data_IF_624798826090
#
_entry.id   IF_624798826090
#
_cell.length_a   1.000
_cell.length_b   1.000
_cell.length_c   1.000
_cell.angle_alpha   90.00
_cell.angle_beta   90.00
_cell.angle_gamma   90.00
#
_symmetry.space_group_name_H-M   'P 1'
#
loop_
_entity.id
_entity.type
_entity.pdbx_description
1 polymer ?
#
# COMPACT_ATOMS: atom_id res chain seq x y z
N UNK A 1 -7.72 5.65 -13.34
CA UNK A 1 -6.40 5.16 -13.28
C UNK A 1 -6.59 3.79 -13.32
N UNK A 2 -5.82 3.19 -13.46
CA UNK A 2 -5.90 1.94 -14.12
C UNK A 2 -4.89 0.58 -12.94
N UNK A 3 -4.95 1.37 -11.68
CA UNK A 3 -4.40 0.74 -10.32
C UNK A 3 -5.05 0.93 -9.39
N UNK A 4 -5.81 -0.71 -8.93
CA UNK A 4 -6.58 -1.31 -7.87
C UNK A 4 -5.93 -1.17 -6.77
N UNK A 5 -4.87 -1.69 -6.86
CA UNK A 5 -4.35 -2.01 -5.65
C UNK A 5 -2.69 -2.11 -5.42
N UNK A 6 -1.95 -2.45 -4.62
CA UNK A 6 -0.58 -2.77 -4.76
C UNK A 6 0.31 -3.59 -5.39
N UNK A 7 -0.66 -4.34 -5.84
CA UNK A 7 -0.29 -5.98 -6.92
C UNK A 7 -1.91 -5.76 -7.33
N UNK A 8 -1.60 -5.99 -8.28
CA UNK A 8 -2.63 -6.48 -9.27
C UNK A 8 -2.48 -8.08 -10.31
N UNK A 9 -3.29 -8.50 -10.12
CA UNK A 9 -3.53 -9.79 -10.88
C UNK A 9 -3.80 -10.11 -12.00
N UNK A 10 -3.25 -10.61 -13.45
CA UNK A 10 -3.73 -10.84 -14.51
C UNK A 10 -3.91 -12.66 -14.60
N UNK A 11 -5.30 -13.12 -14.38
CA UNK A 11 -5.88 -13.91 -14.41
C UNK A 11 -5.48 -14.56 -15.96
N UNK A 12 -5.61 -14.41 -16.95
CA UNK A 12 -5.60 -14.68 -18.11
C UNK A 12 -3.79 -14.76 -18.66
N UNK A 13 -3.09 -13.95 -18.63
CA UNK A 13 -2.10 -13.82 -18.58
C UNK A 13 -0.85 -15.08 -17.47
N UNK A 14 -1.63 -14.87 -15.88
CA UNK A 14 -1.18 -15.46 -14.70
C UNK A 14 0.08 -14.67 -14.25
N UNK A 15 0.03 -13.08 -14.52
CA UNK A 15 1.54 -12.68 -14.31
C UNK A 15 0.58 -11.90 -12.93
N UNK A 16 1.50 -11.43 -12.12
CA UNK A 16 1.67 -10.31 -11.16
C UNK A 16 2.35 -9.16 -11.44
N UNK A 17 2.00 -8.12 -11.02
CA UNK A 17 3.13 -6.81 -11.14
C UNK A 17 2.17 -5.95 -10.34
N UNK A 18 3.52 -5.40 -9.87
CA UNK A 18 3.59 -4.10 -8.58
C UNK A 18 3.52 -2.77 -9.99
N UNK A 19 2.01 -1.78 -9.06
CA UNK A 19 2.73 -0.70 -10.13
C UNK A 19 4.18 0.44 -9.37
N UNK A 20 4.54 1.09 -10.96
CA UNK A 20 5.38 1.64 -10.59
C UNK A 20 4.65 3.21 -11.53
N UNK A 21 5.89 4.43 -11.36
CA UNK A 21 5.67 5.13 -12.19
C UNK A 21 5.09 5.61 -13.59
N UNK A 22 5.24 4.30 -14.11
CA UNK A 22 5.37 3.43 -15.11
C UNK A 22 3.81 3.36 -15.71
N UNK A 23 3.40 2.78 -14.36
CA UNK A 23 1.90 2.32 -14.54
C UNK A 23 0.99 2.61 -14.91
N UNK A 24 0.86 4.89 -15.00
CA UNK A 24 0.15 6.08 -15.37
C UNK A 24 0.27 6.35 -16.65
N UNK A 25 -0.89 6.03 -17.11
CA UNK A 25 -0.66 7.03 -18.72
C UNK A 25 -1.14 8.34 -18.79
N UNK A 26 -1.77 8.95 -17.53
CA UNK A 26 -1.75 10.47 -17.83
C UNK A 26 -1.44 11.16 -16.91
N UNK A 27 -1.71 12.63 -17.26
CA UNK A 27 -0.59 13.51 -16.44
C UNK A 27 -0.93 13.49 -14.84
N UNK A 28 0.09 13.17 -13.80
CA UNK A 28 -0.03 13.43 -12.77
C UNK A 28 -0.22 14.74 -11.97
N UNK A 29 -0.21 15.09 -11.00
CA UNK A 29 -1.18 16.43 -10.20
C UNK A 29 0.37 17.68 -10.35
N UNK A 30 1.82 17.20 -10.46
CA UNK A 30 3.22 18.02 -10.67
C UNK A 30 3.23 18.04 -12.43
N UNK A 31 2.99 17.28 -12.97
CA UNK A 31 2.71 17.52 -14.65
C UNK A 31 1.66 18.33 -14.95
N UNK A 32 0.94 19.03 -14.08
CA UNK A 32 0.08 19.82 -14.57
C UNK A 32 0.72 21.29 -14.05
N UNK A 33 0.99 21.24 -12.88
CA UNK A 33 1.42 22.45 -12.09
C UNK A 33 2.80 22.80 -12.85
N UNK A 34 3.58 22.23 -13.38
CA UNK A 34 4.72 22.40 -14.12
C UNK A 34 4.38 23.00 -15.34
N UNK A 35 3.12 22.40 -15.78
CA UNK A 35 3.05 22.90 -17.44
C UNK A 35 1.85 24.12 -17.36
N UNK A 36 1.86 24.81 -16.64
CA UNK A 36 0.95 26.02 -15.69
C UNK A 36 2.80 27.04 -14.98
N UNK A 37 3.76 26.64 -15.61
CA UNK A 37 4.88 26.94 -14.39
C UNK A 37 4.83 27.13 -13.33
N UNK A 38 4.28 26.41 -12.15
CA UNK A 38 4.59 26.29 -11.00
C UNK A 38 5.60 25.14 -10.65
N UNK A 39 6.68 25.77 -9.94
CA UNK A 39 7.84 24.44 -9.45
C UNK A 39 7.60 24.01 -8.46
N UNK A 40 7.74 22.64 -8.47
CA UNK A 40 7.37 21.57 -7.67
C UNK A 40 8.83 20.45 -7.10
N UNK A 41 8.24 20.51 -5.44
CA UNK A 41 9.34 19.30 -4.73
C UNK A 41 8.03 18.29 -4.20
N UNK A 42 8.53 16.67 -4.80
CA UNK A 42 7.79 16.08 -4.07
C UNK A 42 8.69 15.34 -3.08
N UNK A 43 8.90 14.93 -2.16
CA UNK A 43 9.25 14.05 -1.50
C UNK A 43 7.83 12.88 -0.66
N UNK A 44 8.82 11.52 -0.95
CA UNK A 44 8.29 10.42 -0.17
C UNK A 44 6.91 9.77 -1.02
N UNK A 45 6.75 10.61 -2.08
CA UNK A 45 5.50 9.99 -2.41
C UNK A 45 5.51 8.45 -3.12
N UNK A 46 4.34 7.43 -2.87
CA UNK A 46 4.83 5.84 -3.47
C UNK A 46 4.70 6.02 -4.78
N UNK A 47 4.51 4.72 -5.65
CA UNK A 47 5.19 4.37 -6.73
C UNK A 47 5.85 5.59 -8.03
N UNK A 48 6.55 6.17 -7.60
CA UNK A 48 6.82 7.72 -8.33
C UNK A 48 8.37 7.05 -8.66
N UNK A 49 8.68 5.72 -8.46
CA UNK A 49 10.22 5.31 -8.61
C UNK A 49 9.50 4.30 -9.97
N UNK A 50 10.77 4.67 -11.30
CA UNK A 50 11.78 5.60 -11.27
C UNK A 50 11.69 7.27 -11.09
N UNK A 51 11.69 7.98 -10.38
CA UNK A 51 11.67 9.87 -10.35
C UNK A 51 11.18 10.14 -11.94
N UNK A 52 10.05 10.99 -11.92
CA UNK A 52 10.12 11.69 -12.90
C UNK A 52 10.83 12.74 -13.32
N UNK A 53 11.04 13.51 -13.97
CA UNK A 53 11.33 15.01 -14.01
C UNK A 53 10.41 15.80 -13.67
N UNK A 54 10.11 16.99 -13.15
CA UNK A 54 9.76 18.40 -12.56
C UNK A 54 11.06 19.04 -12.23
N UNK A 55 10.02 20.34 -12.46
CA UNK A 55 10.61 22.07 -12.40
C UNK A 55 10.46 22.20 -10.62
N UNK A 56 11.98 21.54 -9.99
CA UNK A 56 12.07 21.76 -8.77
C UNK A 56 12.71 20.06 -8.68
N UNK A 57 12.05 19.18 -7.47
CA UNK A 57 13.27 17.88 -7.24
C UNK A 57 11.58 16.69 -6.61
N UNK A 58 12.02 15.79 -7.03
CA UNK A 58 11.11 14.80 -6.65
C UNK A 58 12.33 13.38 -5.68
N UNK A 59 11.94 13.22 -4.73
CA UNK A 59 12.62 11.91 -3.89
C UNK A 59 11.80 10.65 -4.13
N UNK A 60 11.48 9.61 -4.42
CA UNK A 60 10.67 8.74 -5.07
C UNK A 60 9.90 7.74 -3.11
N UNK A 61 9.08 7.77 -3.08
CA UNK A 61 8.75 6.98 -1.88
C UNK A 61 8.49 5.28 -1.53
N UNK A 62 8.59 4.83 -0.91
CA UNK A 62 7.97 3.50 -0.38
C UNK A 62 6.54 3.20 -0.74
N UNK A 63 6.40 1.63 -0.65
CA UNK A 63 6.79 1.14 -0.53
C UNK A 63 7.28 0.53 -2.44
N UNK A 64 8.43 1.00 -2.71
CA UNK A 64 8.87 0.95 -4.10
C UNK A 64 10.36 1.19 -4.76
N UNK A 65 10.64 2.80 -3.78
CA UNK A 65 12.10 3.13 -4.15
C UNK A 65 12.67 2.68 -3.44
N UNK A 66 14.07 2.20 -4.21
CA UNK A 66 14.95 1.65 -4.09
C UNK A 66 16.33 2.67 -3.31
N UNK A 67 16.87 2.23 -2.46
CA UNK A 67 18.04 2.80 -1.95
C UNK A 67 18.97 3.71 -2.86
N UNK A 68 18.54 3.63 -4.38
CA UNK A 68 19.56 3.86 -5.32
C UNK A 68 18.99 4.63 -6.57
N UNK A 69 19.20 5.89 -7.07
CA UNK A 69 18.51 6.14 -8.23
C UNK A 69 17.29 6.97 -7.65
N UNK A 70 16.92 7.21 -6.99
CA UNK A 70 15.53 7.55 -6.12
C UNK A 70 15.02 9.12 -6.08
N UNK A 71 16.23 10.08 -6.46
CA UNK A 71 16.05 11.05 -6.81
C UNK A 71 15.47 12.09 -8.42
N UNK A 72 15.06 13.15 -8.69
CA UNK A 72 15.30 14.26 -9.67
C UNK A 72 15.53 15.60 -9.16
N UNK A 73 16.56 16.10 -9.62
CA UNK A 73 17.45 15.67 -10.20
C UNK A 73 18.63 14.66 -10.10
N UNK A 74 19.22 13.84 -10.52
CA UNK A 74 20.22 12.40 -9.96
C UNK A 74 21.27 13.32 -8.96
N UNK A 75 21.52 14.32 -9.03
CA UNK A 75 22.97 14.76 -8.09
C UNK A 75 22.28 15.08 -6.90
N UNK A 76 20.72 14.95 -6.73
CA UNK A 76 20.32 15.35 -5.38
C UNK A 76 20.36 13.96 -4.23
N UNK A 77 20.44 12.80 -5.37
CA UNK A 77 20.75 11.54 -3.92
C UNK A 77 21.98 11.96 -3.44
N UNK A 78 23.38 12.03 -4.40
CA UNK A 78 24.61 12.56 -3.60
C UNK A 78 24.62 13.35 -2.21
N UNK A 79 23.85 14.72 -2.31
CA UNK A 79 23.68 15.31 -1.60
C UNK A 79 23.00 15.14 -0.36
N UNK A 80 21.54 14.45 -0.28
CA UNK A 80 21.43 13.80 0.46
C UNK A 80 22.03 12.78 1.69
N UNK A 81 22.45 11.89 0.61
CA UNK A 81 23.17 10.62 1.31
C UNK A 81 24.94 10.97 2.37
N UNK A 82 25.15 12.26 1.69
CA UNK A 82 26.21 13.25 2.28
C UNK A 82 25.78 13.72 3.41
N UNK A 83 24.83 14.17 3.51
CA UNK A 83 24.19 15.37 4.79
C UNK A 83 23.52 14.52 5.62
N UNK A 84 22.20 13.79 5.05
CA UNK A 84 21.38 13.36 5.85
C UNK A 84 21.44 12.06 6.15
N UNK A 85 22.34 11.41 5.96
CA UNK A 85 22.54 9.52 5.61
C UNK A 85 20.85 8.95 4.99
N UNK A 86 20.54 9.50 4.13
CA UNK A 86 19.04 9.53 3.86
C UNK A 86 18.90 8.18 2.60
N UNK A 87 17.87 7.28 3.08
CA UNK A 87 17.09 6.66 2.17
C UNK A 87 15.66 6.96 2.22
N UNK A 88 14.81 6.82 1.18
CA UNK A 88 13.45 6.82 1.26
C UNK A 88 12.75 6.13 1.79
N UNK A 89 13.48 4.74 2.59
CA UNK A 89 12.87 3.75 3.47
C UNK A 89 13.22 3.64 5.18
N UNK A 90 13.11 3.41 6.57
CA UNK A 90 14.04 3.14 6.98
C UNK A 90 15.08 1.87 7.12
N UNK A 91 15.86 1.45 7.43
CA UNK A 91 16.62 0.18 7.35
C UNK A 91 16.31 -0.40 8.24
N UNK A 92 15.69 -1.73 8.92
CA UNK A 92 15.47 -2.18 9.29
C UNK A 92 17.12 -3.40 9.15
N UNK A 93 17.48 -3.77 10.51
CA UNK A 93 18.05 -4.79 10.57
C UNK A 93 17.49 -6.78 10.18
N UNK A 94 17.78 -6.92 9.82
CA UNK A 94 17.53 -8.66 8.78
C UNK A 94 16.89 -9.59 10.22
N UNK A 95 17.03 -9.08 11.40
CA UNK A 95 16.72 -9.72 12.28
C UNK A 95 15.00 -9.24 13.17
N UNK A 96 14.85 -8.26 13.03
CA UNK A 96 14.07 -7.39 13.97
C UNK A 96 13.29 -7.69 13.48
N UNK A 97 12.66 -8.32 12.51
CA UNK A 97 11.10 -8.40 12.52
C UNK A 97 10.26 -9.39 13.62
N UNK A 98 9.78 -8.40 14.40
CA UNK A 98 9.07 -8.50 15.75
C UNK A 98 9.61 -9.26 17.04
N UNK A 99 10.75 -8.73 17.13
CA UNK A 99 11.64 -8.73 18.38
C UNK A 99 11.78 -7.32 18.92
N UNK A 100 11.48 -6.29 18.88
CA UNK A 100 12.00 -4.85 19.32
C UNK A 100 10.88 -4.11 18.64
N UNK A 101 9.77 -4.21 18.95
CA UNK A 101 8.72 -2.67 18.60
C UNK A 101 8.87 -1.68 18.98
N UNK A 102 9.88 -1.28 19.76
CA UNK A 102 10.23 -0.25 20.58
C UNK A 102 11.46 0.43 19.47
N UNK A 103 12.25 -0.35 19.00
CA UNK A 103 13.08 0.25 18.13
C UNK A 103 12.57 0.31 16.51
N UNK A 104 11.63 -0.72 16.29
CA UNK A 104 10.71 0.00 15.03
C UNK A 104 10.17 0.91 14.83
N UNK A 105 9.78 1.53 15.81
CA UNK A 105 9.04 2.80 16.22
C UNK A 105 9.53 3.96 16.61
N UNK A 106 10.90 3.49 16.93
CA UNK A 106 11.93 4.82 17.39
C UNK A 106 12.59 5.05 15.77
N UNK A 107 12.82 4.20 14.99
CA UNK A 107 13.00 4.30 13.39
C UNK A 107 12.34 4.87 12.33
N UNK A 108 10.88 4.53 12.56
CA UNK A 108 10.11 4.90 11.62
C UNK A 108 10.36 6.25 12.14
N UNK A 109 9.95 6.81 13.39
CA UNK A 109 9.79 8.01 13.83
C UNK A 109 11.25 9.05 13.69
N UNK A 110 11.78 8.54 13.52
CA UNK A 110 13.21 8.72 13.17
C UNK A 110 13.31 9.32 11.12
N UNK A 111 12.62 8.29 10.88
CA UNK A 111 12.32 8.61 9.16
C UNK A 111 11.51 9.97 8.98
N UNK A 112 10.26 10.16 9.36
CA UNK A 112 9.36 10.83 9.50
C UNK A 112 9.62 12.42 9.77
N UNK A 113 10.74 12.36 10.73
CA UNK A 113 11.79 13.47 11.09
C UNK A 113 12.95 14.20 9.99
N UNK A 114 13.02 12.36 9.56
CA UNK A 114 14.06 12.78 8.40
C UNK A 114 13.52 13.26 7.08
N UNK A 115 12.66 13.09 6.39
CA UNK A 115 11.82 13.23 5.60
C UNK A 115 11.28 14.55 5.27
N UNK A 116 10.97 15.09 6.49
CA UNK A 116 10.59 16.56 6.85
C UNK A 116 11.84 17.59 6.85
N UNK A 117 13.03 17.08 6.85
CA UNK A 117 14.18 18.00 7.44
C UNK A 117 14.99 17.84 5.54
N UNK A 118 14.90 16.80 4.71
CA UNK A 118 15.12 16.73 3.57
C UNK A 118 14.51 17.81 2.77
N UNK A 119 12.78 17.59 2.95
CA UNK A 119 11.75 18.20 1.72
C UNK A 119 12.50 20.05 2.46
N UNK A 120 12.52 19.86 3.56
CA UNK A 120 12.97 21.37 4.43
C UNK A 120 13.90 22.11 3.33
N UNK A 121 15.19 21.03 3.56
CA UNK A 121 16.81 21.47 2.90
C UNK A 121 16.42 21.63 1.68
N UNK A 122 16.02 21.05 0.78
CA UNK A 122 15.48 21.20 -0.72
C UNK A 122 14.78 22.36 -0.91
N UNK A 123 13.38 22.26 -0.25
CA UNK A 123 12.72 24.05 -0.06
C UNK A 123 13.35 25.29 -0.20
N UNK A 124 14.47 24.94 0.60
CA UNK A 124 15.48 26.14 1.03
C UNK A 124 15.90 26.87 -0.36
N UNK A 125 16.78 25.12 -1.40
CA UNK A 125 18.22 24.96 -2.32
C UNK A 125 17.12 25.72 -3.46
N UNK A 126 15.59 25.13 -3.88
CA UNK A 126 14.85 25.07 -5.00
C UNK A 126 13.51 26.21 -4.68
N UNK A 127 13.69 26.76 -4.05
CA UNK A 127 12.25 27.32 -3.62
C UNK A 127 11.37 27.50 -4.39
N UNK A 128 10.50 25.82 -4.16
CA UNK A 128 9.30 25.40 -4.54
C UNK A 128 8.60 26.39 -4.83
N UNK A 129 7.38 26.40 -5.69
CA UNK A 129 5.64 26.86 -5.48
C UNK A 129 4.73 26.08 -4.33
N UNK A 130 5.21 25.15 -5.36
CA UNK A 130 4.41 23.89 -4.17
C UNK A 130 5.42 22.61 -4.00
N UNK A 131 5.05 22.56 -2.64
CA UNK A 131 5.79 21.33 -1.81
C UNK A 131 4.60 20.10 -1.38
N UNK A 132 5.40 18.95 -1.57
CA UNK A 132 4.50 18.14 -1.06
C UNK A 132 5.57 17.18 -0.16
N UNK A 133 5.40 16.57 0.58
CA UNK A 133 5.43 15.68 1.95
C UNK A 133 4.69 14.58 2.08
N UNK A 134 4.95 13.07 1.10
CA UNK A 134 4.41 12.21 1.60
C UNK A 134 5.13 11.33 2.99
N UNK A 135 4.59 11.36 3.91
CA UNK A 135 4.76 10.27 4.95
C UNK A 135 4.39 9.03 5.36
N UNK A 136 5.13 7.88 4.69
CA UNK A 136 4.59 6.62 4.64
C UNK A 136 4.60 5.83 5.88
N UNK A 137 5.64 6.31 6.63
CA UNK A 137 5.97 5.32 8.20
C UNK A 137 4.92 5.98 9.21
N UNK A 138 3.78 7.03 9.07
CA UNK A 138 2.87 7.21 9.84
C UNK A 138 1.93 5.86 10.17
N UNK A 139 1.57 5.74 8.99
CA UNK A 139 0.49 4.06 8.40
C UNK A 139 1.61 2.81 8.60
N UNK A 140 3.01 2.21 7.71
CA UNK A 140 3.23 1.11 7.51
C UNK A 140 4.16 0.31 8.69
N UNK A 141 4.43 1.32 9.95
CA UNK A 141 4.23 0.79 10.75
C UNK A 141 3.71 1.42 11.84
N UNK A 142 3.26 2.49 12.53
CA UNK A 142 3.70 3.57 13.33
C UNK A 142 1.70 3.10 13.84
N UNK A 143 0.91 3.62 12.56
CA UNK A 143 -0.65 3.39 12.93
C UNK A 143 -0.93 1.71 13.03
N UNK A 144 -0.38 1.10 12.36
CA UNK A 144 -1.17 -0.77 12.17
C UNK A 144 0.04 -1.20 13.40
N UNK A 145 1.14 -0.80 13.87
CA UNK A 145 1.35 -1.52 15.47
C UNK A 145 1.11 -0.77 16.00
N UNK A 146 0.90 0.51 16.46
CA UNK A 146 0.85 1.23 17.73
C UNK A 146 -0.74 1.79 17.83
N UNK A 147 -1.70 1.94 16.53
CA UNK A 147 -2.82 2.90 16.39
C UNK A 147 -2.74 3.99 16.77
N UNK A 148 -3.15 4.93 18.22
CA UNK A 148 -3.19 5.86 18.53
C UNK A 148 -2.76 6.13 19.60
N UNK A 149 -1.58 4.89 19.87
CA UNK A 149 -0.57 5.02 21.03
C UNK A 149 0.35 5.90 21.18
N UNK A 150 1.14 6.02 21.96
CA UNK A 150 2.44 6.82 22.28
C UNK A 150 3.44 7.19 21.06
N UNK A 151 3.65 6.39 20.14
CA UNK A 151 4.79 6.24 19.53
C UNK A 151 4.38 6.81 18.28
N UNK A 152 2.74 6.64 17.84
CA UNK A 152 1.74 7.25 16.49
C UNK A 152 2.21 8.57 17.10
N UNK A 153 1.81 9.09 18.11
CA UNK A 153 1.43 10.16 18.57
C UNK A 153 2.56 11.22 18.70
N UNK A 154 3.90 10.77 18.78
CA UNK A 154 5.03 11.38 18.75
C UNK A 154 5.20 11.50 17.45
N UNK A 155 5.40 10.51 16.79
CA UNK A 155 5.33 11.13 14.88
C UNK A 155 4.26 12.05 14.44
N UNK A 156 3.02 12.47 14.69
CA UNK A 156 2.21 13.06 14.57
C UNK A 156 2.71 14.61 15.01
N UNK A 157 2.81 14.43 16.38
CA UNK A 157 3.70 16.06 17.35
C UNK A 157 5.11 16.57 16.27
N UNK A 158 5.90 15.21 15.81
CA UNK A 158 7.10 15.62 15.19
C UNK A 158 6.74 16.74 13.97
N UNK A 159 5.69 15.64 13.36
CA UNK A 159 5.16 16.47 11.80
C UNK A 159 4.31 17.86 12.08
N UNK A 160 3.45 18.13 12.99
CA UNK A 160 2.81 19.20 13.47
C UNK A 160 4.08 20.61 13.81
N UNK A 161 5.06 19.89 14.38
CA UNK A 161 6.38 20.76 14.61
C UNK A 161 6.67 21.27 13.23
N UNK A 162 7.35 20.64 12.18
CA UNK A 162 7.86 20.32 11.14
C UNK A 162 6.91 21.65 10.39
N UNK A 163 5.44 20.85 10.15
CA UNK A 163 4.45 21.68 9.54
C UNK A 163 4.63 23.34 10.21
N UNK A 164 4.98 23.58 11.46
CA UNK A 164 4.82 24.81 11.52
C UNK A 164 5.86 25.94 11.69
N UNK A 165 6.84 25.27 11.41
CA UNK A 165 8.13 25.61 10.81
C UNK A 165 8.20 26.10 9.42
N UNK A 166 7.27 25.34 8.43
CA UNK A 166 6.83 25.76 7.18
C UNK A 166 6.04 26.12 6.75
N UNK A 167 4.90 26.31 7.54
CA UNK A 167 3.50 26.68 6.94
C UNK A 167 3.56 28.42 6.83
N UNK A 168 4.59 29.29 7.72
CA UNK A 168 4.77 30.41 7.22
C UNK A 168 5.68 31.02 5.98
N UNK A 169 6.12 29.55 5.29
CA UNK A 169 6.66 30.01 3.68
C UNK A 169 5.53 29.56 2.46
N UNK A 170 4.10 29.03 2.73
CA UNK A 170 3.28 28.98 1.83
C UNK A 170 1.90 29.44 2.48
N UNK A 171 1.52 29.65 1.64
CA UNK A 171 0.16 30.44 1.61
C UNK A 171 -1.12 29.81 2.26
N UNK A 172 -0.90 28.34 1.62
CA UNK A 172 -2.00 27.03 1.89
C UNK A 172 -1.28 26.05 2.65
N UNK A 173 -1.51 25.62 3.59
CA UNK A 173 -1.09 24.49 4.00
C UNK A 173 -2.07 23.31 4.14
N UNK A 174 -2.06 22.48 3.22
CA UNK A 174 -2.99 21.12 3.01
C UNK A 174 -2.77 19.89 3.89
N UNK A 175 -3.34 19.25 4.35
CA UNK A 175 -3.13 17.86 5.42
C UNK A 175 -4.12 16.79 4.63
N UNK A 176 -3.94 15.76 3.89
CA UNK A 176 -4.68 14.51 3.40
C UNK A 176 -4.04 13.33 3.76
N UNK A 177 -5.20 12.63 4.18
CA UNK A 177 -4.83 10.89 4.00
C UNK A 177 -5.10 10.39 3.43
N UNK A 178 -4.67 9.47 1.97
CA UNK A 178 -5.26 8.57 1.55
C UNK A 178 -6.27 7.41 1.89
N UNK A 179 -5.70 6.90 3.20
CA UNK A 179 -7.14 6.30 4.26
C UNK A 179 -7.34 7.07 5.31
N UNK A 180 -7.96 6.27 6.18
CA UNK A 180 -8.37 6.52 7.60
C UNK A 180 -7.72 4.84 8.35
N UNK A 181 -7.62 5.51 9.79
CA UNK A 181 -7.29 4.29 10.64
C UNK A 181 -8.23 3.57 11.61
N UNK A 182 -8.83 2.72 11.98
CA UNK A 182 -9.81 1.82 13.12
C UNK A 182 -8.60 1.42 13.65
N UNK A 183 -9.55 0.73 15.26
CA UNK A 183 -8.71 -0.11 15.93
C UNK A 183 -9.21 -1.76 15.55
N UNK A 184 -8.24 -2.35 15.27
CA UNK A 184 -8.19 -3.70 15.02
C UNK A 184 -7.27 -4.84 15.86
N UNK A 185 -8.00 -6.29 16.02
CA UNK A 185 -7.08 -6.97 16.77
C UNK A 185 -7.52 -8.70 16.00
N UNK A 186 -7.65 -8.40 14.81
CA UNK A 186 -8.18 -9.92 13.72
C UNK A 186 -7.48 -9.78 12.51
N UNK A 187 -7.20 -11.02 12.16
CA UNK A 187 -6.76 -11.36 10.86
C UNK A 187 -7.97 -12.23 10.61
N UNK A 188 -8.67 -11.93 8.94
CA UNK A 188 -9.22 -13.17 8.60
C UNK A 188 -8.96 -13.45 6.92
N UNK A 189 -8.72 -14.86 6.69
CA UNK A 189 -7.14 -15.64 5.93
C UNK A 189 -8.54 -16.14 4.75
N UNK A 190 -8.68 -14.92 3.63
CA UNK A 190 -9.90 -15.27 2.54
C UNK A 190 -9.76 -16.43 1.63
N UNK A 191 -8.08 -16.20 1.18
CA UNK A 191 -7.49 -17.79 0.43
C UNK A 191 -7.73 -18.99 1.37
N UNK A 192 -8.36 -18.47 2.44
CA UNK A 192 -8.19 -20.14 3.33
C UNK A 192 -9.55 -20.50 3.44
N UNK A 193 -10.63 -19.19 3.33
CA UNK A 193 -12.09 -19.59 3.51
C UNK A 193 -12.42 -20.50 2.06
N UNK A 194 -12.02 -19.60 0.87
CA UNK A 194 -11.99 -20.20 -0.26
C UNK A 194 -12.11 -21.34 -0.38
N UNK A 195 -10.72 -21.71 -0.01
CA UNK A 195 -10.18 -23.38 0.14
C UNK A 195 -11.03 -24.26 0.56
N UNK A 196 -11.44 -23.65 1.48
CA UNK A 196 -12.65 -24.67 2.49
C UNK A 196 -14.00 -24.91 1.87
N UNK A 197 -14.55 -23.61 1.05
CA UNK A 197 -16.08 -23.58 0.38
C UNK A 197 -15.68 -24.36 -1.00
N UNK A 198 -14.34 -24.59 -1.26
CA UNK A 198 -14.20 -25.56 -2.40
C UNK A 198 -13.93 -24.43 -3.51
N UNK A 199 -13.81 -23.03 -3.68
CA UNK A 199 -13.88 -22.46 -4.88
C UNK A 199 -12.53 -22.35 -5.11
N UNK A 200 -11.25 -22.35 -3.98
CA UNK A 200 -9.81 -22.33 -4.68
C UNK A 200 -9.18 -24.01 -4.49
N UNK A 201 -8.48 -24.54 -4.71
CA UNK A 201 -7.95 -25.73 -4.78
C UNK A 201 -6.32 -25.49 -5.14
N UNK A 202 -5.22 -26.28 -4.51
CA UNK A 202 -3.79 -25.67 -4.27
C UNK A 202 -3.20 -26.67 -4.37
N UNK A 203 -2.03 -26.48 -4.47
CA UNK A 203 -1.18 -27.40 -4.86
C UNK A 203 -0.12 -27.93 -3.48
N UNK A 204 -0.68 -28.78 -2.82
CA UNK A 204 0.08 -29.46 -1.66
C UNK A 204 1.85 -30.51 -2.57
N UNK A 205 2.49 -28.91 -2.71
CA UNK A 205 3.61 -29.72 -3.04
C UNK A 205 4.76 -30.57 -1.70
N UNK A 206 5.55 -31.35 -1.97
CA UNK A 206 6.25 -31.95 -1.36
C UNK A 206 7.13 -31.16 -0.12
N UNK A 207 7.22 -29.93 -0.16
CA UNK A 207 7.96 -28.66 0.44
C UNK A 207 7.21 -28.12 1.64
N UNK A 208 5.64 -28.06 1.35
CA UNK A 208 4.73 -28.00 2.18
C UNK A 208 5.36 -28.79 3.57
N UNK A 209 5.69 -30.56 3.30
CA UNK A 209 5.92 -31.44 4.88
C UNK A 209 7.10 -30.94 5.01
N UNK A 210 8.12 -29.96 4.30
CA UNK A 210 9.06 -29.78 5.20
C UNK A 210 8.80 -28.98 6.23
N UNK A 211 8.21 -27.75 6.13
CA UNK A 211 7.45 -27.04 6.85
C UNK A 211 6.80 -27.67 8.09
N UNK A 212 6.46 -28.80 7.91
CA UNK A 212 6.13 -30.02 9.40
C UNK A 212 7.46 -30.37 9.60
N UNK A 213 8.47 -30.20 8.88
CA UNK A 213 9.75 -30.71 10.18
C UNK A 213 10.62 -29.45 10.04
N UNK A 214 9.72 -28.37 10.13
CA UNK A 214 10.63 -26.77 10.53
C UNK A 214 11.86 -26.06 9.40
N UNK A 215 11.84 -26.32 8.56
CA UNK A 215 12.18 -25.74 7.31
C UNK A 215 11.33 -24.51 6.32
N UNK A 216 11.30 -23.78 7.19
CA UNK A 216 10.51 -22.23 6.51
C UNK A 216 11.94 -21.03 5.81
N UNK A 217 10.85 -20.38 5.26
CA UNK A 217 11.38 -19.15 4.36
C UNK A 217 12.38 -18.79 5.19
N UNK A 218 11.62 -18.55 6.70
CA UNK A 218 13.00 -17.24 7.14
C UNK A 218 13.81 -18.11 7.99
N UNK A 219 13.50 -19.61 8.60
CA UNK A 219 14.78 -20.25 8.89
C UNK A 219 15.64 -20.64 7.90
N UNK A 220 15.80 -20.26 6.59
CA UNK A 220 16.39 -20.76 5.63
C UNK A 220 17.25 -18.91 5.02
N UNK A 221 16.39 -18.20 5.27
CA UNK A 221 16.82 -17.02 5.08
C UNK A 221 18.13 -16.57 6.23
N UNK A 222 17.59 -16.59 7.72
CA UNK A 222 18.57 -16.56 8.65
C UNK A 222 19.79 -17.48 9.02
N UNK A 223 19.97 -18.88 8.17
CA UNK A 223 21.31 -19.85 7.59
C UNK A 223 22.06 -18.69 6.72
N UNK A 224 21.69 -18.33 5.53
CA UNK A 224 22.30 -17.70 4.36
C UNK A 224 22.54 -16.27 4.88
N UNK A 225 21.90 -15.64 6.15
CA UNK A 225 22.26 -14.38 7.02
C UNK A 225 23.50 -14.71 7.76
N UNK A 226 23.61 -16.31 8.34
CA UNK A 226 24.63 -16.52 9.51
C UNK A 226 25.62 -16.87 8.21
N UNK A 227 25.49 -17.10 6.94
CA UNK A 227 26.91 -17.28 6.35
C UNK A 227 27.26 -16.54 5.18
N UNK A 228 26.21 -15.18 5.82
CA UNK A 228 26.55 -13.89 4.70
C UNK A 228 26.66 -14.01 3.17
N UNK A 229 25.44 -15.22 3.02
CA UNK A 229 25.87 -15.17 1.42
C UNK A 229 23.96 -14.92 1.19
N UNK A 230 23.57 -14.19 1.60
CA UNK A 230 22.12 -13.26 1.40
C UNK A 230 22.07 -12.67 0.29
N UNK A 231 22.81 -11.57 0.08
CA UNK A 231 22.73 -10.51 -1.24
C UNK A 231 23.40 -11.21 -2.35
N UNK A 232 24.68 -12.28 -2.10
CA UNK A 232 24.98 -12.77 -3.75
C UNK A 232 23.91 -13.77 -3.95
N UNK A 233 23.15 -14.60 -3.01
CA UNK A 233 22.10 -15.45 -3.78
C UNK A 233 20.77 -15.01 -3.85
N UNK A 234 20.76 -14.01 -3.12
CA UNK A 234 18.96 -13.06 -3.30
C UNK A 234 18.59 -12.74 -4.55
N UNK A 235 19.99 -12.22 -5.25
CA UNK A 235 19.68 -12.11 -6.64
C UNK A 235 19.56 -12.91 -7.54
N UNK A 236 19.65 -14.41 -7.43
CA UNK A 236 19.79 -15.70 -8.67
C UNK A 236 18.43 -15.69 -8.28
N UNK A 237 17.71 -15.63 -9.56
CA UNK A 237 16.50 -15.53 -10.23
C UNK A 237 15.63 -17.16 -9.68
N UNK A 238 16.14 -17.94 -9.32
CA UNK A 238 16.42 -19.46 -9.48
C UNK A 238 15.85 -20.16 -7.15
N UNK A 239 17.05 -19.27 -6.56
CA UNK A 239 16.99 -19.64 -5.41
C UNK A 239 15.04 -17.93 -5.04
N UNK A 240 15.45 -17.06 -5.78
CA UNK A 240 14.03 -16.03 -5.51
C UNK A 240 12.98 -17.17 -5.61
N UNK A 241 12.79 -18.13 -7.09
CA UNK A 241 11.52 -18.74 -7.15
C UNK A 241 11.78 -19.91 -6.14
N UNK A 242 12.52 -20.66 -5.65
CA UNK A 242 12.63 -21.59 -4.76
C UNK A 242 12.16 -20.99 -3.34
N UNK A 243 12.30 -20.33 -3.12
CA UNK A 243 11.73 -19.51 -1.77
C UNK A 243 10.67 -19.10 -2.02
N UNK A 244 9.89 -18.61 -2.87
CA UNK A 244 8.25 -18.20 -2.93
C UNK A 244 8.26 -19.46 -2.97
N UNK A 245 8.34 -21.02 -2.96
CA UNK A 245 8.15 -22.01 -2.95
C UNK A 245 7.71 -23.23 -1.83
N UNK A 246 8.46 -21.76 -0.43
CA UNK A 246 8.14 -22.40 0.63
C UNK A 246 7.86 -21.80 1.60
N UNK A 247 7.12 -21.71 2.20
CA UNK A 247 5.88 -21.04 3.59
C UNK A 247 6.76 -20.24 4.57
N UNK A 248 6.48 -19.05 4.69
CA UNK A 248 6.90 -18.41 5.87
C UNK A 248 6.83 -19.45 7.53
N UNK A 249 7.33 -18.52 8.36
CA UNK A 249 7.36 -19.54 9.99
C UNK A 249 6.01 -19.29 10.05
N UNK A 250 5.02 -18.92 9.38
CA UNK A 250 3.66 -18.88 9.72
C UNK A 250 2.90 -19.82 8.84
N UNK A 251 3.25 -20.29 8.32
CA UNK A 251 2.49 -21.30 7.10
C UNK A 251 2.04 -20.82 6.28
N UNK A 252 2.56 -19.58 5.19
CA UNK A 252 2.35 -18.69 4.68
C UNK A 252 2.87 -18.60 2.87
N UNK A 253 1.89 -18.82 2.02
CA UNK A 253 2.70 -17.94 0.64
C UNK A 253 1.95 -16.86 -0.01
N UNK A 254 2.46 -15.76 -0.10
CA UNK A 254 2.07 -15.22 -0.57
C UNK A 254 1.79 -14.04 -0.02
N UNK A 255 1.95 -13.39 1.25
CA UNK A 255 1.31 -11.98 1.58
C UNK A 255 2.02 -10.81 1.72
N UNK A 256 2.98 -11.09 0.84
CA UNK A 256 4.01 -9.76 0.14
C UNK A 256 4.40 -9.63 -0.97
N UNK A 257 4.08 -10.89 -1.69
CA UNK A 257 4.08 -11.24 -3.11
C UNK A 257 2.72 -12.20 -3.91
N UNK A 258 1.72 -11.56 -3.84
CA UNK A 258 0.67 -12.65 -4.79
C UNK A 258 1.12 -13.32 -5.79
N UNK A 259 2.47 -12.52 -6.46
CA UNK A 259 2.95 -13.92 -7.95
C UNK A 259 3.04 -15.67 -6.84
N UNK A 260 3.13 -15.20 -5.05
CA UNK A 260 3.17 -17.18 -5.03
C UNK A 260 1.48 -17.54 -5.15
N UNK A 261 0.62 -16.92 -5.14
CA UNK A 261 -1.07 -17.35 -5.75
C UNK A 261 -0.61 -18.04 -7.25
N UNK A 262 -0.04 -17.70 -8.19
CA UNK A 262 0.14 -18.13 -9.52
C UNK A 262 0.76 -19.64 -9.44
N UNK A 263 1.83 -19.22 -8.39
CA UNK A 263 2.79 -20.85 -8.39
C UNK A 263 2.23 -21.95 -7.33
N UNK A 264 0.85 -21.43 -6.80
CA UNK A 264 0.76 -22.33 -5.52
C UNK A 264 -1.08 -22.58 -6.02
N UNK A 265 -1.74 -22.35 -6.92
CA UNK A 265 -3.03 -22.46 -7.04
C UNK A 265 -3.08 -23.48 -8.40
N UNK A 266 -4.01 -24.70 -8.58
CA UNK A 266 -4.63 -25.27 -9.40
C UNK A 266 -5.06 -24.68 -9.98
N UNK A 267 -5.07 -23.80 -11.04
CA UNK A 267 -5.75 -23.07 -11.88
C UNK A 267 -6.96 -23.87 -12.50
N UNK A 268 -6.92 -24.82 -13.13
CA UNK A 268 -7.93 -26.13 -13.64
C UNK A 268 -9.02 -26.47 -13.07
N UNK A 269 -8.94 -26.49 -11.43
CA UNK A 269 -9.74 -26.46 -10.40
C UNK A 269 -10.12 -25.16 -9.61
N UNK A 270 -9.32 -24.35 -9.67
CA UNK A 270 -9.90 -23.08 -8.47
C UNK A 270 -10.61 -21.92 -9.59
N UNK A 271 -11.88 -21.54 -8.85
CA UNK A 271 -13.02 -20.49 -9.20
C UNK A 271 -12.58 -18.97 -9.14
N UNK A 272 -11.32 -18.73 -8.02
CA UNK A 272 -11.59 -17.45 -7.26
C UNK A 272 -10.56 -17.48 -6.51
N UNK A 273 -9.82 -16.20 -6.67
CA UNK A 273 -8.83 -15.78 -5.18
C UNK A 273 -8.50 -14.62 -4.92
N UNK A 274 -8.42 -14.28 -3.74
CA UNK A 274 -8.33 -12.99 -3.06
C UNK A 274 -7.22 -12.68 -2.77
N UNK A 275 -7.14 -11.41 -2.79
CA UNK A 275 -5.67 -10.73 -2.47
C UNK A 275 -5.68 -9.90 -1.14
N UNK A 276 -4.59 -9.35 -0.15
CA UNK A 276 -5.05 -9.00 1.22
C UNK A 276 -6.14 -7.49 0.52
N UNK A 277 -6.71 -7.05 2.21
CA UNK A 277 -7.33 -6.05 2.44
C UNK A 277 -8.87 -6.36 0.93
N UNK A 278 -8.93 -6.97 0.27
CA UNK A 278 -10.38 -7.56 0.03
C UNK A 278 -10.19 -7.55 -1.78
N UNK A 279 -9.54 -7.31 -2.55
CA UNK A 279 -9.94 -7.68 -4.05
C UNK A 279 -9.53 -9.01 -4.52
N UNK A 280 -11.09 -9.75 -5.29
CA UNK A 280 -10.70 -10.79 -5.38
C UNK A 280 -11.15 -10.95 -7.21
N UNK A 281 -10.35 -12.26 -7.55
CA UNK A 281 -10.94 -12.41 -9.03
C UNK A 281 -11.27 -13.56 -9.39
N UNK A 282 -11.66 -13.88 -10.07
CA UNK A 282 -12.17 -15.08 -11.04
C UNK A 282 -11.56 -15.36 -12.09
N UNK A 283 -11.59 -16.97 -11.94
CA UNK A 283 -11.10 -17.51 -13.40
C UNK A 283 -11.45 -17.67 -14.53
N UNK A 284 -11.96 -16.67 -15.11
CA UNK A 284 -12.63 -16.40 -16.39
C UNK A 284 -11.89 -17.69 -17.73
N UNK A 285 -10.44 -18.14 -17.33
CA UNK A 285 -10.15 -19.50 -18.25
C UNK A 285 -10.76 -20.48 -18.18
N UNK A 286 -11.40 -20.74 -16.67
CA UNK A 286 -12.29 -21.58 -16.68
C UNK A 286 -13.70 -21.73 -16.47
N UNK A 287 -13.92 -20.29 -15.56
CA UNK A 287 -15.94 -19.94 -15.72
C UNK A 287 -16.01 -19.82 -17.54
N UNK A 288 -17.44 -20.22 -17.82
CA UNK A 288 -17.54 -19.21 -18.91
C UNK A 288 -18.41 -18.39 -18.17
N UNK A 289 -19.76 -17.26 -19.15
CA UNK A 289 -20.20 -15.99 -18.84
C UNK A 289 -21.27 -16.41 -18.06
N UNK A 290 -21.99 -17.48 -17.59
CA UNK A 290 -23.12 -18.13 -16.80
C UNK A 290 -22.68 -18.28 -15.96
N UNK A 291 -21.30 -19.19 -15.66
CA UNK A 291 -21.16 -19.54 -14.33
C UNK A 291 -20.33 -18.62 -13.71
N UNK A 292 -19.25 -17.65 -14.08
CA UNK A 292 -18.61 -16.70 -13.70
C UNK A 292 -19.90 -15.68 -13.01
N UNK A 293 -21.17 -15.05 -13.87
CA UNK A 293 -21.70 -14.39 -13.17
C UNK A 293 -22.57 -15.27 -12.30
N UNK A 294 -23.03 -16.66 -11.60
CA UNK A 294 -23.28 -17.64 -10.74
C UNK A 294 -22.37 -17.49 -9.30
N UNK A 295 -21.03 -17.48 -10.00
CA UNK A 295 -20.15 -18.38 -9.13
C UNK A 295 -19.97 -16.80 -8.38
N UNK A 296 -19.99 -15.77 -9.01
CA UNK A 296 -19.63 -14.03 -8.41
C UNK A 296 -21.19 -13.51 -7.85
N UNK A 297 -21.83 -13.87 -8.10
CA UNK A 297 -23.19 -13.74 -7.26
C UNK A 297 -23.29 -14.58 -5.84
N UNK A 298 -22.94 -15.72 -5.83
CA UNK A 298 -22.84 -16.53 -4.52
C UNK A 298 -21.64 -16.23 -3.59
N UNK A 299 -20.48 -16.03 -4.41
CA UNK A 299 -19.30 -15.51 -3.37
C UNK A 299 -19.59 -14.13 -3.20
N UNK A 300 -20.58 -13.51 -3.24
CA UNK A 300 -20.95 -12.06 -2.83
C UNK A 300 -22.19 -12.62 -1.57
N UNK A 301 -22.90 -13.29 -1.54
CA UNK A 301 -24.02 -13.80 -0.89
C UNK A 301 -22.84 -14.27 0.34
N UNK A 302 -22.27 -15.80 0.07
CA UNK A 302 -21.56 -16.47 1.10
C UNK A 302 -20.43 -15.86 1.49
N UNK A 303 -19.55 -14.81 0.99
CA UNK A 303 -18.60 -14.00 2.09
C UNK A 303 -19.64 -13.09 2.94
N UNK A 304 -20.68 -12.19 2.93
CA UNK A 304 -21.13 -11.64 3.26
C UNK A 304 -21.94 -12.36 4.72
N UNK A 305 -21.88 -13.69 4.70
CA UNK A 305 -22.62 -14.56 5.84
C UNK A 305 -21.31 -14.73 6.55
N UNK A 306 -20.61 -14.65 6.37
CA UNK A 306 -19.11 -15.32 6.95
C UNK A 306 -19.39 -14.54 8.38
N UNK A 307 -18.61 -15.60 9.85
CA UNK A 307 -19.44 -15.02 11.30
C UNK A 307 -17.80 -15.54 11.41
N UNK A 308 -16.99 -15.11 12.31
CA UNK A 308 -16.16 -15.16 13.23
C UNK A 308 -16.97 -15.86 14.56
N UNK A 309 -17.33 -17.28 14.37
CA UNK A 309 -17.95 -17.77 15.48
C UNK A 309 -17.30 -17.31 17.45
N UNK A 310 -16.02 -16.87 17.74
CA UNK A 310 -15.51 -17.03 18.32
C UNK A 310 -15.90 -15.75 18.99
N UNK A 311 -16.53 -14.91 17.96
CA UNK A 311 -17.04 -12.83 18.33
C UNK A 311 -18.33 -13.16 18.36
N UNK A 312 -19.33 -13.61 17.19
CA UNK A 312 -20.28 -13.36 16.57
C UNK A 312 -20.44 -12.29 15.98
N UNK A 313 -19.00 -11.94 15.11
CA UNK A 313 -18.96 -11.10 13.99
C UNK A 313 -18.74 -11.17 12.54
N UNK A 314 -18.67 -10.31 12.07
CA UNK A 314 -18.81 -10.56 10.42
C UNK A 314 -17.10 -10.18 10.24
N UNK A 315 -16.19 -10.63 9.83
CA UNK A 315 -15.01 -10.10 9.30
C UNK A 315 -15.05 -9.35 7.96
N UNK A 316 -15.87 -9.40 7.32
CA UNK A 316 -16.38 -8.69 5.82
C UNK A 316 -17.82 -7.75 5.94
N UNK A 317 -17.61 -6.56 6.20
CA UNK A 317 -19.02 -5.59 6.14
C UNK A 317 -19.49 -5.86 4.98
N UNK A 318 -18.75 -5.57 3.74
CA UNK A 318 -19.90 -5.89 2.30
C UNK A 318 -19.00 -5.97 1.34
N UNK A 319 -19.81 -6.76 0.32
CA UNK A 319 -19.11 -7.08 -0.94
C UNK A 319 -19.29 -6.69 -2.07
N UNK A 320 -18.32 -5.62 -2.67
CA UNK A 320 -18.75 -4.84 -3.72
C UNK A 320 -18.74 -5.66 -5.01
N UNK A 321 -19.38 -5.53 -6.53
CA UNK A 321 -18.70 -6.03 -7.60
C UNK A 321 -18.13 -4.83 -8.22
N UNK A 322 -17.32 -5.06 -9.19
CA UNK A 322 -16.26 -4.39 -9.46
C UNK A 322 -17.06 -2.98 -10.51
N UNK A 323 -18.40 -3.42 -11.24
CA UNK A 323 -19.53 -2.46 -11.48
C UNK A 323 -19.71 -1.34 -10.35
N UNK A 324 -20.14 -1.34 -9.07
CA UNK A 324 -20.29 -0.87 -8.23
C UNK A 324 -19.41 0.42 -7.73
N UNK A 325 -18.15 0.28 -7.88
CA UNK A 325 -17.10 1.13 -6.91
C UNK A 325 -16.39 1.53 -8.46
N UNK A 326 -15.91 1.13 -9.53
CA UNK A 326 -15.04 1.47 -10.59
C UNK A 326 -16.14 1.63 -11.98
N UNK A 327 -15.30 3.18 -12.83
CA UNK A 327 -15.72 2.56 -14.01
C UNK A 327 -14.61 3.80 -15.01
N UNK A 328 -14.64 3.67 -16.03
CA UNK A 328 -13.56 3.68 -16.93
C UNK A 328 -12.66 3.10 -17.76
N UNK A 329 -11.73 3.32 -18.39
CA UNK A 329 -10.91 2.71 -19.20
C UNK A 329 -10.18 1.42 -18.77
N UNK A 330 -9.79 0.88 -17.92
CA UNK A 330 -9.51 0.15 -16.99
C UNK A 330 -10.27 -1.01 -16.44
N UNK A 331 -11.89 -0.97 -16.54
CA UNK A 331 -12.58 -1.78 -16.26
C UNK A 331 -11.85 -3.24 -15.99
N UNK A 332 -11.88 -3.64 -17.22
CA UNK A 332 -10.93 -4.77 -17.90
C UNK A 332 -9.81 -5.63 -17.06
N UNK A 333 -9.16 -4.97 -16.06
CA UNK A 333 -8.04 -4.98 -15.26
C UNK A 333 -8.53 -5.03 -13.90
N UNK A 334 -9.86 -4.05 -13.45
CA UNK A 334 -10.22 -4.38 -12.26
C UNK A 334 -10.45 -5.61 -11.35
N UNK A 335 -10.25 -5.85 -9.84
CA UNK A 335 -10.89 -7.14 -9.26
C UNK A 335 -12.27 -7.26 -9.81
N UNK A 336 -12.53 -8.63 -9.79
CA UNK A 336 -14.10 -9.04 -9.96
C UNK A 336 -14.96 -8.48 -8.73
N UNK A 337 -14.28 -8.74 -7.75
CA UNK A 337 -15.33 -8.34 -6.50
C UNK A 337 -13.93 -7.32 -5.50
N UNK A 338 -14.94 -6.98 -4.75
CA UNK A 338 -13.70 -5.93 -3.49
C UNK A 338 -14.80 -6.08 -1.98
N UNK A 339 -13.83 -7.23 -1.38
CA UNK A 339 -14.91 -7.36 0.02
C UNK A 339 -14.33 -5.98 1.03
N UNK A 340 -15.11 -5.55 1.62
CA UNK A 340 -14.78 -4.43 2.48
C UNK A 340 -14.55 -5.29 3.86
N UNK A 341 -13.46 -4.90 4.54
CA UNK A 341 -13.29 -5.34 5.87
C UNK A 341 -14.00 -4.67 6.72
N UNK A 342 -14.32 -5.57 8.32
CA UNK A 342 -15.12 -4.79 9.09
C UNK A 342 -13.81 -3.96 10.16
N UNK A 343 -14.07 -3.00 10.77
CA UNK A 343 -12.78 -2.50 11.13
C UNK A 343 -11.94 -3.22 11.95
N UNK A 344 -12.34 -4.34 12.92
CA UNK A 344 -11.26 -4.70 13.67
C UNK A 344 -10.97 -5.94 13.02
N UNK A 345 -11.13 -6.65 11.53
CA UNK A 345 -10.56 -7.47 10.91
C UNK A 345 -9.60 -7.01 9.87
N UNK A 346 -8.66 -7.56 9.53
CA UNK A 346 -7.38 -7.24 8.30
C UNK A 346 -7.70 -8.40 7.50
N UNK A 347 -8.50 -8.15 6.39
CA UNK A 347 -7.84 -9.57 5.46
C UNK A 347 -6.87 -9.55 5.02
N UNK A 348 -6.18 -11.03 5.14
CA UNK A 348 -4.76 -11.24 4.55
C UNK A 348 -5.02 -12.68 3.02
N UNK A 349 -4.51 -12.30 2.12
CA UNK A 349 -4.56 -12.82 0.88
C UNK A 349 -3.67 -14.15 0.99
N UNK A 350 -3.00 -14.23 1.77
CA UNK A 350 -2.26 -15.43 1.58
C UNK A 350 -2.37 -17.25 1.48
N UNK A 351 -1.90 -17.84 1.14
CA UNK A 351 -2.59 -19.72 0.69
C UNK A 351 -1.80 -20.05 1.79
N UNK A 352 -2.45 -20.90 2.05
CA UNK A 352 -1.70 -22.22 3.27
C UNK A 352 -2.30 -22.29 4.49
N UNK A 353 -2.64 -21.19 5.07
CA UNK A 353 -3.37 -21.83 6.20
C UNK A 353 -4.52 -22.61 6.82
N UNK A 354 -4.82 -22.99 7.34
CA UNK A 354 -6.38 -24.38 8.11
C UNK A 354 -6.87 -23.17 8.30
N UNK A 355 -6.55 -22.26 9.48
CA UNK A 355 -7.70 -21.51 10.22
C UNK A 355 -7.87 -20.70 9.36
N UNK A 356 -8.97 -19.61 9.77
CA UNK A 356 -10.25 -18.77 8.96
C UNK A 356 -9.56 -17.48 9.90
N UNK A 357 -9.38 -17.56 10.77
CA UNK A 357 -8.76 -16.62 11.64
C UNK A 357 -8.21 -16.52 13.24
N UNK A 358 -7.32 -15.32 13.34
CA UNK A 358 -6.20 -15.01 14.13
C UNK A 358 -5.83 -13.66 15.01
N UNK A 359 -5.52 -13.45 15.94
CA UNK A 359 -5.24 -12.69 16.64
C UNK A 359 -4.56 -11.77 15.74
N UNK A 360 -4.66 -10.96 15.64
CA UNK A 360 -3.38 -10.03 14.87
C UNK A 360 -2.58 -9.26 15.58
N UNK A 361 -1.03 -9.29 15.35
CA UNK A 361 0.04 -8.28 16.03
C UNK A 361 0.03 -7.03 15.64
N UNK A 362 -0.84 -6.38 14.42
CA UNK A 362 -1.36 -4.93 14.99
C UNK A 362 -2.23 -4.56 15.38
N UNK A 363 -2.79 -3.37 15.61
CA UNK A 363 -3.41 -2.67 16.84
C UNK A 363 -4.35 -1.68 16.13
N UNK A 364 -3.88 -1.39 14.77
CA UNK A 364 -4.87 -0.40 13.43
C UNK A 364 -4.76 -1.07 12.43
N UNK A 365 -5.50 -0.62 11.41
CA UNK A 365 -5.87 -0.94 10.18
C UNK A 365 -6.80 0.09 9.46
N UNK A 366 -6.71 -0.34 7.91
CA UNK A 366 -6.76 1.21 7.05
C UNK A 366 -8.72 1.28 7.15
N UNK A 367 -9.19 2.36 7.12
CA UNK A 367 -10.60 2.89 7.34
C UNK A 367 -10.73 3.68 6.29
N UNK A 368 -11.75 4.11 6.05
CA UNK A 368 -12.91 4.52 4.96
C UNK A 368 -12.69 6.17 4.84
N UNK A 369 -12.74 6.33 6.48
CA UNK A 369 -12.79 8.16 6.78
C UNK A 369 -11.38 8.57 6.85
N UNK A 370 -10.56 9.52 6.31
CA UNK A 370 -9.54 10.27 6.22
C UNK A 370 -9.33 11.24 6.82
N UNK A 371 -8.17 11.56 6.93
CA UNK A 371 -8.33 13.72 7.03
C UNK A 371 -7.86 14.36 6.29
N UNK A 372 -8.45 15.26 6.16
CA UNK A 372 -8.35 16.22 5.29
C UNK A 372 -8.77 17.45 5.59
N UNK A 373 -7.72 18.66 5.42
CA UNK A 373 -7.45 19.79 6.19
C UNK A 373 -6.64 21.02 5.53
N UNK A 374 -7.84 21.81 5.41
CA UNK A 374 -6.82 23.19 4.26
C UNK A 374 -7.03 24.41 5.57
N UNK A 375 -5.52 24.82 5.37
CA UNK A 375 -5.62 26.24 5.86
C UNK A 375 -4.89 27.30 4.96
N UNK A 376 -5.58 28.46 5.00
CA UNK A 376 -4.79 29.94 4.01
C UNK A 376 -5.65 31.00 3.65
N UNK A 377 -5.50 31.89 3.76
CA UNK A 377 -6.15 33.02 3.34
C UNK A 377 -7.97 32.69 2.32
N UNK A 378 -8.65 33.41 2.94
CA UNK A 378 -10.12 33.20 2.22
C UNK A 378 -10.14 31.67 3.05
N UNK A 379 -9.48 30.65 3.80
CA UNK A 379 -10.54 29.53 3.74
C UNK A 379 -11.21 29.54 5.34
N UNK A 380 -12.35 29.26 5.49
CA UNK A 380 -13.30 29.42 6.50
C UNK A 380 -13.20 28.42 7.63
N UNK A 381 -13.18 28.38 8.98
CA UNK A 381 -13.42 27.41 10.06
C UNK A 381 -14.85 26.67 9.76
N UNK A 382 -14.68 25.45 8.73
CA UNK A 382 -16.55 25.15 8.37
C UNK A 382 -15.49 23.45 8.30
N UNK A 383 -16.40 22.33 8.60
CA UNK A 383 -16.25 20.93 8.19
C UNK A 383 -16.83 20.54 7.16
N UNK A 384 -16.12 20.29 6.04
CA UNK A 384 -16.77 19.60 5.01
C UNK A 384 -16.38 18.06 4.82
N UNK A 385 -17.55 17.65 3.67
CA UNK A 385 -17.11 16.23 3.46
C UNK A 385 -16.43 16.58 1.64
N UNK A 386 -15.58 15.63 1.79
CA UNK A 386 -14.57 15.68 0.41
C UNK A 386 -14.13 14.48 0.25
N UNK A 387 -14.25 14.15 -1.10
CA UNK A 387 -13.69 12.49 -1.09
C UNK A 387 -12.09 12.73 -1.92
N UNK A 388 -11.44 11.49 -1.88
CA UNK A 388 -10.27 11.65 -1.75
C UNK A 388 -9.50 12.35 -3.34
N UNK A 389 -10.92 12.11 -4.53
CA UNK A 389 -10.80 12.56 -5.69
C UNK A 389 -10.37 14.03 -5.39
N UNK A 390 -11.03 14.84 -5.10
CA UNK A 390 -11.50 16.49 -4.76
C UNK A 390 -9.95 16.83 -4.84
N UNK A 391 -9.19 16.37 -4.05
CA UNK A 391 -7.76 16.85 -3.33
C UNK A 391 -7.36 17.49 -4.86
N UNK A 392 -6.67 17.15 -5.52
CA UNK A 392 -5.98 17.35 -6.98
C UNK A 392 -6.77 18.38 -7.32
N UNK A 393 -7.86 18.63 -7.83
CA UNK A 393 -9.22 19.95 -8.77
C UNK A 393 -9.00 21.14 -7.72
N UNK A 394 -9.07 20.56 -5.98
CA UNK A 394 -8.93 21.56 -5.25
C UNK A 394 -7.06 22.21 -5.17
N UNK A 395 -6.17 21.73 -5.45
CA UNK A 395 -4.99 22.21 -5.23
C UNK A 395 -5.01 22.91 -6.79
N UNK A 396 -5.34 22.16 -7.83
CA UNK A 396 -5.37 23.17 -8.67
C UNK A 396 -5.86 24.30 -8.87
N UNK A 397 -7.48 24.97 -8.09
CA UNK A 397 -7.56 25.42 -8.07
C UNK A 397 -7.08 27.24 -6.77
N UNK A 398 -6.55 26.17 -5.85
CA UNK A 398 -5.19 27.33 -5.16
C UNK A 398 -4.16 28.15 -5.92
N UNK A 399 -3.89 27.23 -7.04
CA UNK A 399 -2.94 28.07 -7.85
C UNK A 399 -3.98 28.80 -9.06
N UNK A 400 -5.08 28.79 -8.83
CA UNK A 400 -6.22 29.98 -10.10
C UNK A 400 -6.27 28.56 -11.61
N UNK A 401 -5.92 27.91 -11.63
CA UNK A 401 -5.74 26.53 -12.72
C UNK A 401 -7.45 26.05 -12.35
N UNK A 402 -8.25 25.87 -13.98
CA UNK A 402 -9.10 24.86 -14.24
C UNK A 402 -8.71 23.66 -14.09
N UNK A 403 -9.11 23.03 -13.00
CA UNK A 403 -9.10 21.67 -12.96
C UNK A 403 -9.40 20.85 -14.54
N UNK A 404 -8.36 20.03 -14.75
CA UNK A 404 -8.95 19.11 -16.36
C UNK A 404 -10.48 18.40 -16.14
N UNK A 405 -10.80 18.24 -17.65
CA UNK A 405 -12.08 17.87 -17.39
C UNK A 405 -12.26 16.27 -16.95
N UNK A 406 -11.26 16.13 -16.79
CA UNK A 406 -11.07 13.90 -16.86
C UNK A 406 -10.81 13.77 -15.68
N UNK A 407 -10.54 14.72 -14.66
CA UNK A 407 -10.52 14.64 -13.29
C UNK A 407 -11.94 13.87 -12.31
N UNK A 408 -12.04 12.95 -11.74
CA UNK A 408 -13.38 12.42 -11.16
C UNK A 408 -13.74 13.45 -10.08
N UNK A 409 -13.15 13.80 -9.37
CA UNK A 409 -13.29 14.82 -7.91
C UNK A 409 -13.53 16.76 -8.91
N UNK A 410 -14.04 16.93 -7.71
CA UNK A 410 -14.14 18.51 -8.09
C UNK A 410 -13.52 19.53 -6.55
N UNK A 411 -13.27 20.77 -6.84
CA UNK A 411 -12.43 21.68 -5.66
C UNK A 411 -13.77 21.94 -4.70
N UNK A 412 -13.19 21.71 -3.71
CA UNK A 412 -13.67 21.72 -2.02
C UNK A 412 -13.77 23.54 -1.96
N UNK A 413 -13.25 24.15 -2.30
CA UNK A 413 -12.89 25.47 -1.96
C UNK A 413 -13.62 25.68 -3.31
N UNK A 414 -14.43 27.36 -3.03
CA UNK A 414 -15.03 27.90 -4.25
C UNK A 414 -14.49 28.62 -4.87
#
# INVERSE_FOLDING_TARGET
MGVFWWESLDIASKESFTPSSRSFSHPELWDILNDAGVTTGVVGMPLTYPPKEVDGFMISGGPGAPDHDFTYPEDVEDELKSKFDYTPRPTFPADSEGDNEEEFAEKSIEQVDLDFKVAKHLYEKYDVDFLQVCSFEINAPLQHQFYDGEPTKKAWKIIDNHLGDLADEFEYVVIHSDHGTSEMDQQFFINSWLAQEGYLTRDRSFFERLADYGITRDRLLGVLDTLRLREPLSNVQTLRNLGRRIPDSRGLFGEREGSAIFDKVLWGETDAVGLAQGPLYLNTDKLNEQEYETTRNKLVEEIESIVDEKRDAPPIQQVFKKEEVYHGEYMDKAPDLVALDAPEYHNKGGIGKKELFRKSDWRGNNARQGLHVISGPGVDSARVDAEIYDVAPTILSLFDLDPPSNLDGTPVLD
#
